data_IF_856510267509
#
_entry.id   IF_856510267509
#
_cell.length_a   1.000
_cell.length_b   1.000
_cell.length_c   1.000
_cell.angle_alpha   90.00
_cell.angle_beta   90.00
_cell.angle_gamma   90.00
#
_symmetry.space_group_name_H-M   'P 1'
#
loop_
_entity.id
_entity.type
_entity.pdbx_description
1 polymer ?
#
# COMPACT_ATOMS: atom_id res chain seq x y z
N UNK A 1 14.55 -31.15 -3.99
CA UNK A 1 14.30 -29.55 -4.11
C UNK A 1 13.69 -28.84 -2.64
N UNK A 2 14.77 -28.38 -1.92
CA UNK A 2 14.39 -27.67 -0.92
C UNK A 2 13.38 -26.29 -0.72
N UNK A 3 12.28 -25.85 -1.10
CA UNK A 3 11.58 -24.78 -0.46
C UNK A 3 12.53 -24.15 0.59
N UNK A 4 12.94 -23.24 0.30
CA UNK A 4 13.47 -22.59 1.18
C UNK A 4 12.49 -21.29 1.72
N UNK A 5 12.17 -22.05 2.99
CA UNK A 5 11.32 -21.58 4.13
C UNK A 5 11.03 -19.99 3.81
N UNK A 6 10.16 -18.97 4.01
CA UNK A 6 10.80 -17.70 3.81
C UNK A 6 11.01 -17.22 5.23
N UNK A 7 12.46 -16.89 5.46
CA UNK A 7 13.20 -16.54 6.31
C UNK A 7 12.99 -15.14 6.20
N UNK A 8 11.74 -14.22 6.32
CA UNK A 8 11.28 -13.15 6.98
C UNK A 8 11.18 -13.06 8.69
N UNK A 9 11.36 -14.13 9.81
CA UNK A 9 11.07 -13.67 10.44
C UNK A 9 12.51 -14.26 11.55
N UNK A 10 13.48 -13.37 11.52
CA UNK A 10 14.63 -13.34 12.46
C UNK A 10 15.62 -12.16 12.57
N UNK A 11 14.88 -11.28 12.45
CA UNK A 11 15.38 -9.85 12.64
C UNK A 11 14.72 -9.21 13.90
N UNK A 12 15.28 -9.01 15.23
CA UNK A 12 13.90 -8.53 16.30
C UNK A 12 13.88 -6.99 16.06
N UNK A 13 13.00 -6.07 15.06
CA UNK A 13 12.64 -5.39 14.82
C UNK A 13 11.19 -5.38 16.01
N UNK A 14 11.34 -3.84 16.83
CA UNK A 14 10.51 -3.52 17.78
C UNK A 14 9.52 -3.56 17.41
N UNK A 15 8.81 -3.13 16.05
CA UNK A 15 7.86 -2.81 15.83
C UNK A 15 6.71 -4.67 15.18
N UNK A 16 6.12 -4.65 15.69
CA UNK A 16 5.00 -6.23 15.11
C UNK A 16 4.71 -6.06 13.84
N UNK A 17 4.59 -7.20 13.35
CA UNK A 17 4.50 -7.20 11.61
C UNK A 17 2.98 -6.64 11.13
N UNK A 18 1.91 -6.84 12.15
CA UNK A 18 1.03 -5.89 11.93
C UNK A 18 1.24 -4.52 11.85
N UNK A 19 1.55 -3.81 12.83
CA UNK A 19 1.81 -2.72 13.25
C UNK A 19 3.50 -1.82 11.39
N UNK A 20 3.42 -2.70 10.76
CA UNK A 20 4.15 -2.62 9.48
C UNK A 20 3.41 -3.38 8.31
N UNK A 21 2.44 -3.75 8.60
CA UNK A 21 1.70 -4.24 7.41
C UNK A 21 0.35 -3.31 6.67
N UNK A 22 0.86 -2.80 5.62
CA UNK A 22 -0.28 -1.88 4.85
C UNK A 22 -0.63 -2.72 3.76
N UNK A 23 -2.04 -2.78 4.40
CA UNK A 23 -3.26 -3.14 3.14
C UNK A 23 -4.10 -2.29 2.35
N UNK A 24 -4.16 -2.38 0.90
CA UNK A 24 -4.64 -1.52 0.11
C UNK A 24 -5.82 -2.37 -0.54
N UNK A 25 -7.31 -1.94 -0.44
CA UNK A 25 -8.12 -2.51 -1.24
C UNK A 25 -8.34 -1.45 -2.64
N UNK A 26 -8.45 -2.28 -3.87
CA UNK A 26 -9.29 -1.26 -4.93
C UNK A 26 -9.75 -2.38 -5.72
N UNK A 27 -10.41 -1.41 -6.70
CA UNK A 27 -11.12 -2.08 -7.71
C UNK A 27 -11.72 -1.25 -8.51
N UNK A 28 -12.59 -1.35 -9.57
CA UNK A 28 -13.61 -0.77 -10.36
C UNK A 28 -14.78 -0.04 -9.91
N UNK A 29 -15.06 -1.19 -9.54
CA UNK A 29 -16.46 -0.79 -8.20
C UNK A 29 -16.35 -1.42 -6.81
N UNK A 30 -17.61 -1.37 -5.79
CA UNK A 30 -17.44 -1.99 -4.54
C UNK A 30 -17.65 -3.31 -4.47
N UNK A 31 -17.81 -4.27 -5.52
CA UNK A 31 -18.14 -5.45 -5.49
C UNK A 31 -16.78 -6.49 -6.25
N UNK A 32 -16.19 -6.23 -7.30
CA UNK A 32 -14.92 -6.31 -7.86
C UNK A 32 -13.83 -5.61 -7.57
N UNK A 33 -13.59 -6.36 -5.99
CA UNK A 33 -12.41 -5.40 -5.34
C UNK A 33 -11.35 -6.70 -4.89
N UNK A 34 -10.07 -5.85 -5.29
CA UNK A 34 -9.16 -6.66 -5.26
C UNK A 34 -8.07 -6.05 -3.76
N UNK A 35 -7.08 -7.01 -3.11
CA UNK A 35 -6.66 -6.76 -1.73
C UNK A 35 -4.97 -6.82 -2.12
N UNK A 36 -4.25 -6.17 -2.04
CA UNK A 36 -2.79 -5.47 -1.65
C UNK A 36 -2.39 -5.63 -0.16
N UNK A 37 -1.20 -6.87 0.09
CA UNK A 37 -0.98 -6.75 1.07
C UNK A 37 1.09 -6.41 1.00
N UNK A 38 1.60 -5.53 1.82
CA UNK A 38 3.01 -5.40 2.08
C UNK A 38 3.15 -5.09 3.22
N UNK A 39 4.50 -5.42 3.68
CA UNK A 39 5.20 -5.70 4.63
C UNK A 39 6.35 -4.58 5.03
N UNK A 40 6.09 -3.27 5.44
CA UNK A 40 7.44 -2.11 5.40
C UNK A 40 8.36 -2.54 6.22
N UNK A 41 9.69 -1.97 6.25
CA UNK A 41 10.76 -2.41 7.08
C UNK A 41 10.43 -1.67 8.54
N UNK A 42 9.78 -0.31 8.73
CA UNK A 42 9.07 0.02 10.24
C UNK A 42 8.01 0.73 10.00
N UNK A 43 7.40 0.63 11.41
CA UNK A 43 5.75 0.60 11.41
C UNK A 43 5.84 2.03 10.79
N UNK A 44 6.87 3.38 11.16
CA UNK A 44 6.63 4.74 10.80
C UNK A 44 6.32 4.29 9.39
N UNK A 45 7.23 3.74 8.83
CA UNK A 45 7.44 3.69 7.12
C UNK A 45 5.94 2.87 6.33
N UNK A 46 5.35 1.96 7.78
CA UNK A 46 3.88 1.72 7.42
C UNK A 46 2.87 2.89 7.24
N UNK A 47 2.81 3.37 8.35
CA UNK A 47 1.95 4.55 8.71
C UNK A 47 2.16 5.76 7.57
N UNK A 48 3.56 6.13 7.04
CA UNK A 48 4.02 7.20 6.37
C UNK A 48 3.69 6.68 4.46
N UNK A 49 3.10 5.35 4.30
CA UNK A 49 2.21 4.85 3.36
C UNK A 49 1.10 4.98 3.32
N UNK A 50 0.41 4.50 4.56
CA UNK A 50 -0.96 4.49 4.94
C UNK A 50 -1.64 5.95 4.53
N UNK A 51 -1.05 6.74 5.14
CA UNK A 51 -0.98 8.36 5.30
C UNK A 51 -1.24 8.67 4.35
N UNK A 52 -0.38 8.53 2.93
CA UNK A 52 0.00 8.85 1.74
C UNK A 52 -0.91 9.02 0.90
N UNK A 53 -1.18 7.18 0.70
CA UNK A 53 -1.83 6.81 0.10
C UNK A 53 -3.70 7.13 0.40
N UNK A 54 -4.00 7.29 1.65
CA UNK A 54 -5.49 8.20 1.55
C UNK A 54 -5.68 9.45 1.17
N UNK A 55 -4.36 10.30 1.60
CA UNK A 55 -4.18 11.62 1.16
C UNK A 55 -4.57 11.70 -0.49
N UNK A 56 -3.89 10.67 -1.28
CA UNK A 56 -4.17 10.98 -2.68
C UNK A 56 -5.75 9.76 -3.15
N UNK A 57 -5.77 9.04 -2.75
CA UNK A 57 -6.90 8.47 -2.88
C UNK A 57 -8.26 9.76 -2.68
N UNK A 58 -8.02 10.44 -1.39
CA UNK A 58 -9.14 11.07 -0.99
C UNK A 58 -9.30 12.31 -1.68
N UNK A 59 -8.63 12.82 -2.11
CA UNK A 59 -8.21 14.14 -3.42
C UNK A 59 -9.08 13.95 -4.37
N UNK A 60 -9.61 15.09 -3.99
CA UNK A 60 -10.98 15.62 -5.23
C UNK A 60 -10.10 16.24 -6.67
N UNK A 61 -9.27 17.19 -6.08
CA UNK A 61 -8.42 17.50 -7.56
C UNK A 61 -8.04 16.33 -8.67
N UNK A 62 -7.65 15.20 -7.58
CA UNK A 62 -6.91 14.15 -8.69
C UNK A 62 -8.10 13.25 -9.03
N UNK A 63 -9.55 13.41 -8.98
CA UNK A 63 -10.45 12.78 -9.68
C UNK A 63 -10.94 13.26 -10.47
N UNK A 64 -10.59 14.81 -10.76
CA UNK A 64 -11.50 15.64 -11.37
C UNK A 64 -9.81 16.06 -12.46
N UNK A 65 -9.27 15.84 -12.54
CA UNK A 65 -7.82 16.36 -13.41
C UNK A 65 -8.48 16.37 -14.90
N UNK A 66 -7.68 17.47 -15.05
CA UNK A 66 -8.58 17.78 -16.89
C UNK A 66 -7.82 17.07 -17.69
N UNK A 67 -7.95 16.83 -18.71
CA UNK A 67 -7.43 15.73 -20.02
C UNK A 67 -6.38 16.02 -20.07
N UNK A 68 -5.40 17.22 -20.55
CA UNK A 68 -4.19 17.49 -20.62
C UNK A 68 -3.27 17.08 -19.47
N UNK A 69 -3.70 17.02 -18.01
CA UNK A 69 -3.09 16.48 -16.99
C UNK A 69 -3.13 15.39 -16.62
N UNK A 70 -4.34 14.37 -17.68
CA UNK A 70 -4.42 13.25 -17.53
C UNK A 70 -3.30 12.45 -18.53
N UNK A 71 -2.98 12.96 -19.53
CA UNK A 71 -2.36 12.16 -20.62
C UNK A 71 -0.77 12.31 -20.06
N UNK A 72 -0.65 13.33 -18.77
CA UNK A 72 0.73 13.12 -18.24
C UNK A 72 1.21 12.00 -17.69
N UNK A 73 0.06 11.09 -17.22
CA UNK A 73 0.03 9.84 -16.94
C UNK A 73 1.22 8.77 -17.63
N UNK A 74 2.64 8.62 -17.09
CA UNK A 74 2.97 7.65 -17.68
C UNK A 74 2.64 6.79 -17.07
#
# INVERSE_FOLDING_TARGET
MSLKNFDLEQRPTKDSVEDRTIWITYGWDLVNVSSLFLIAKTAETAKAWRDGINGIVHNYKLRHACPTTALQKQ
#
